data_IF_766551304941
#
_entry.id   IF_766551304941
#
_cell.length_a   1.000
_cell.length_b   1.000
_cell.length_c   1.000
_cell.angle_alpha   90.00
_cell.angle_beta   90.00
_cell.angle_gamma   90.00
#
_symmetry.space_group_name_H-M   'P 1'
#
loop_
_entity.id
_entity.type
_entity.pdbx_description
1 polymer ?
#
# COMPACT_ATOMS: atom_id res chain seq x y z
N UNK A 1 3.44 -7.93 12.60
CA UNK A 1 3.00 -6.21 12.42
C UNK A 1 1.42 -6.15 13.61
N UNK A 2 0.85 -7.09 14.37
CA UNK A 2 -0.19 -6.78 15.12
C UNK A 2 0.47 -6.05 16.48
N UNK A 3 1.72 -6.47 17.00
CA UNK A 3 2.11 -5.68 18.18
C UNK A 3 2.51 -4.28 17.93
N UNK A 4 3.21 -4.00 16.56
CA UNK A 4 3.03 -2.28 16.26
C UNK A 4 1.58 -1.68 16.49
N UNK A 5 0.92 -2.30 15.62
CA UNK A 5 -0.60 -1.72 15.48
C UNK A 5 -1.24 -1.44 16.58
N UNK A 6 -0.99 -2.40 17.62
CA UNK A 6 -1.58 -1.93 19.31
C UNK A 6 -0.77 -1.01 20.05
N UNK A 7 0.29 -1.23 19.62
CA UNK A 7 1.54 -0.17 20.48
C UNK A 7 0.76 1.54 19.59
N UNK A 8 0.26 1.68 18.70
CA UNK A 8 -0.17 2.56 17.92
C UNK A 8 -1.61 3.11 18.38
N UNK A 9 -2.47 2.13 18.68
CA UNK A 9 -3.93 2.24 19.36
C UNK A 9 -3.42 2.71 20.85
N UNK A 10 -2.51 1.75 21.87
CA UNK A 10 -2.10 2.50 23.37
C UNK A 10 -1.82 4.04 23.24
N UNK A 11 -0.47 4.21 22.16
CA UNK A 11 -0.45 5.82 21.99
C UNK A 11 -1.83 6.85 22.23
N UNK A 12 -2.41 6.03 20.89
CA UNK A 12 -3.42 7.36 20.72
C UNK A 12 -4.36 7.54 21.70
N UNK A 13 -5.07 6.40 22.42
CA UNK A 13 -5.80 6.26 23.25
C UNK A 13 -5.00 7.05 24.74
N UNK A 14 -3.79 7.15 25.36
CA UNK A 14 -2.98 8.21 25.68
C UNK A 14 -3.04 9.54 25.57
N UNK A 15 -2.86 9.56 24.56
CA UNK A 15 -2.54 11.11 23.92
C UNK A 15 -4.39 11.82 24.28
N UNK A 16 -5.55 11.02 23.65
CA UNK A 16 -6.63 10.98 23.94
C UNK A 16 -7.01 11.77 25.43
N UNK A 17 -6.55 10.64 26.42
CA UNK A 17 -6.69 10.85 28.31
C UNK A 17 -5.85 12.11 28.19
N UNK A 18 -4.50 12.10 28.05
CA UNK A 18 -3.98 13.20 28.59
C UNK A 18 -4.54 14.62 27.72
N UNK A 19 -5.38 15.33 26.70
CA UNK A 19 -5.85 16.09 26.29
C UNK A 19 -7.35 16.05 26.52
N UNK A 20 -8.01 15.08 26.96
CA UNK A 20 -9.17 15.22 27.66
C UNK A 20 -8.68 15.98 29.04
N UNK A 21 -7.90 15.43 29.98
CA UNK A 21 -7.58 15.79 31.11
C UNK A 21 -6.80 17.34 31.41
N UNK A 22 -6.37 17.57 30.42
CA UNK A 22 -5.75 18.96 30.07
C UNK A 22 -7.39 19.92 29.83
N UNK A 23 -8.22 19.56 28.94
CA UNK A 23 -9.47 20.33 29.21
C UNK A 23 -10.18 20.65 30.23
N UNK A 24 -10.56 19.25 31.03
CA UNK A 24 -11.02 19.16 32.47
C UNK A 24 -10.37 20.42 33.17
N UNK A 25 -8.74 20.09 33.70
CA UNK A 25 -7.95 20.98 34.45
C UNK A 25 -8.22 22.71 34.16
N UNK A 26 -8.23 23.06 32.23
CA UNK A 26 -8.19 24.17 32.40
C UNK A 26 -9.81 24.50 32.58
N UNK A 27 -10.64 24.26 32.39
CA UNK A 27 -12.29 24.64 32.22
C UNK A 27 -12.88 24.07 34.13
N UNK A 28 -11.60 24.11 34.93
CA UNK A 28 -11.81 24.05 36.28
C UNK A 28 -12.16 25.41 37.10
N UNK A 29 -13.04 25.96 37.44
CA UNK A 29 -13.41 27.15 38.06
C UNK A 29 -11.84 27.36 39.23
N UNK A 30 -11.65 26.30 39.64
CA UNK A 30 -10.29 26.82 40.51
C UNK A 30 -9.33 26.97 40.53
N UNK A 31 -9.11 26.57 38.69
CA UNK A 31 -8.39 27.48 38.39
C UNK A 31 -7.87 28.91 37.73
N UNK A 32 -9.31 29.27 37.70
CA UNK A 32 -9.82 30.81 37.23
C UNK A 32 -9.72 31.90 38.13
N UNK A 33 -10.50 31.34 39.33
CA UNK A 33 -10.76 32.36 40.21
C UNK A 33 -10.43 32.22 41.52
N UNK A 34 -9.50 30.99 41.12
CA UNK A 34 -8.50 31.11 42.75
C UNK A 34 -6.90 31.00 43.02
N UNK A 35 -6.45 30.61 41.49
CA UNK A 35 -4.97 30.20 41.25
C UNK A 35 -4.62 29.07 42.41
N UNK A 36 -5.52 28.29 42.37
CA UNK A 36 -5.38 27.31 43.54
C UNK A 36 -3.67 26.77 42.87
N UNK A 37 -2.55 26.24 43.87
CA UNK A 37 -1.17 26.17 42.58
C UNK A 37 -0.93 24.45 42.59
N UNK A 38 -1.86 23.98 43.69
CA UNK A 38 -1.78 22.42 43.07
C UNK A 38 -2.38 22.31 41.55
N UNK A 39 -3.27 22.88 41.72
CA UNK A 39 -4.30 22.32 40.17
C UNK A 39 -4.11 22.83 39.29
N UNK A 40 -2.75 24.38 39.08
CA UNK A 40 -2.01 25.13 38.22
C UNK A 40 -0.69 24.04 38.02
N UNK A 41 -0.08 23.37 39.16
CA UNK A 41 1.16 22.36 38.55
C UNK A 41 0.65 21.26 38.37
N UNK A 42 -0.71 20.75 38.59
CA UNK A 42 -1.47 19.53 37.75
C UNK A 42 -1.21 19.95 36.66
N UNK A 43 -1.89 20.93 35.77
CA UNK A 43 -1.98 21.21 34.40
C UNK A 43 -0.61 21.47 33.96
N UNK A 44 0.06 22.34 34.86
CA UNK A 44 1.45 22.18 33.96
C UNK A 44 2.53 20.98 33.75
N UNK A 45 2.07 19.93 34.54
CA UNK A 45 2.96 18.67 34.74
C UNK A 45 1.97 17.84 33.69
N UNK A 46 0.99 17.46 33.83
CA UNK A 46 0.20 17.05 32.36
C UNK A 46 -0.06 17.79 31.18
N UNK A 47 0.98 18.76 30.95
CA UNK A 47 1.27 19.42 29.65
C UNK A 47 2.26 19.24 29.21
N UNK A 48 3.44 18.86 30.45
CA UNK A 48 4.52 18.26 30.09
C UNK A 48 4.68 16.65 29.15
N UNK A 49 3.46 16.18 30.22
CA UNK A 49 3.52 14.70 29.27
C UNK A 49 2.95 14.53 28.70
N UNK A 50 2.02 15.07 27.88
CA UNK A 50 1.50 15.45 26.86
C UNK A 50 2.48 16.17 25.49
N UNK A 51 3.37 16.96 26.03
CA UNK A 51 4.09 17.46 24.69
C UNK A 51 5.22 16.40 25.11
N UNK A 52 5.94 15.78 25.50
CA UNK A 52 6.83 14.32 25.71
C UNK A 52 6.16 13.27 24.65
N UNK A 53 5.05 12.96 25.04
CA UNK A 53 4.08 11.92 24.21
C UNK A 53 4.25 12.39 22.52
N UNK A 54 3.89 13.98 22.44
CA UNK A 54 4.06 14.37 20.94
C UNK A 54 5.07 14.68 19.99
N UNK A 55 6.33 14.89 21.31
CA UNK A 55 7.80 15.25 20.55
C UNK A 55 8.44 13.33 20.33
N UNK A 56 7.51 11.96 20.73
CA UNK A 56 8.23 11.01 20.63
C UNK A 56 7.25 10.41 19.42
N UNK A 57 6.04 10.82 19.08
CA UNK A 57 5.49 10.33 18.07
C UNK A 57 6.21 11.16 16.65
N UNK A 58 6.48 12.47 17.19
CA UNK A 58 7.22 13.36 16.09
C UNK A 58 8.53 12.92 15.62
N UNK A 59 9.64 12.47 16.33
CA UNK A 59 10.56 11.79 16.37
C UNK A 59 10.42 10.06 15.53
N UNK A 60 9.51 9.74 15.70
CA UNK A 60 9.21 8.12 14.64
C UNK A 60 8.52 8.95 13.06
N UNK A 61 7.93 9.76 13.59
CA UNK A 61 7.53 10.45 11.90
C UNK A 61 9.19 11.02 11.10
N UNK A 62 9.74 11.69 11.97
CA UNK A 62 11.21 11.96 11.39
C UNK A 62 11.90 10.94 10.98
N UNK A 63 12.29 9.66 11.65
CA UNK A 63 13.34 8.52 11.44
C UNK A 63 12.38 8.14 10.27
N UNK A 64 11.25 8.04 9.69
CA UNK A 64 10.31 7.58 8.77
C UNK A 64 11.10 8.35 6.91
N UNK A 65 11.05 9.69 7.81
CA UNK A 65 11.04 11.00 6.68
C UNK A 65 12.87 10.67 6.40
N UNK A 66 13.44 10.72 7.66
CA UNK A 66 15.11 10.33 6.87
C UNK A 66 15.64 9.68 6.05
N UNK A 67 14.67 7.99 6.22
CA UNK A 67 15.11 6.69 5.03
C UNK A 67 14.65 7.07 3.93
N UNK A 68 13.38 7.82 3.69
CA UNK A 68 12.67 8.52 2.16
C UNK A 68 13.67 9.53 1.69
N UNK A 69 14.12 10.18 2.95
CA UNK A 69 14.70 11.27 2.36
C UNK A 69 16.26 11.01 1.43
N UNK A 70 16.93 9.96 2.22
CA UNK A 70 17.94 9.21 1.54
C UNK A 70 18.20 8.55 0.39
N UNK A 71 16.39 8.25 0.31
CA UNK A 71 16.17 7.78 -1.28
C UNK A 71 15.36 8.66 -2.02
N UNK A 72 15.76 9.78 -1.65
CA UNK A 72 15.26 10.90 -2.85
C UNK A 72 16.18 11.18 -3.61
N UNK A 73 15.91 11.26 -5.42
CA UNK A 73 16.37 11.66 -6.22
C UNK A 73 16.85 12.79 -6.00
N UNK A 74 18.33 13.35 -6.69
CA UNK A 74 19.00 14.37 -6.29
C UNK A 74 18.42 15.00 -7.68
N UNK A 75 18.08 16.61 -7.51
CA UNK A 75 17.60 17.39 -8.24
C UNK A 75 18.49 18.01 -9.34
N UNK A 76 18.01 17.26 -10.35
CA UNK A 76 19.28 17.56 -11.76
C UNK A 76 19.89 19.29 -11.53
N UNK A 77 20.99 19.17 -11.66
CA UNK A 77 21.40 20.53 -11.76
C UNK A 77 20.84 21.50 -12.27
N UNK A 78 20.20 21.45 -13.84
CA UNK A 78 19.26 22.59 -14.30
C UNK A 78 18.35 23.61 -13.67
N UNK A 79 17.72 22.73 -12.43
CA UNK A 79 16.63 23.57 -12.02
C UNK A 79 17.03 24.20 -10.93
N UNK A 80 18.31 24.11 -10.61
CA UNK A 80 19.04 25.56 -9.08
C UNK A 80 19.35 26.88 -9.54
N UNK A 81 19.69 27.41 -10.80
CA UNK A 81 19.67 28.43 -11.58
C UNK A 81 19.03 29.08 -12.29
N UNK A 82 17.83 28.51 -12.84
CA UNK A 82 16.61 29.30 -13.50
C UNK A 82 16.03 29.92 -12.98
N UNK A 83 16.01 31.13 -12.14
CA UNK A 83 14.87 31.86 -11.63
C UNK A 83 13.63 31.62 -12.85
N UNK A 84 12.40 31.61 -12.73
CA UNK A 84 11.22 31.48 -13.01
C UNK A 84 11.16 32.44 -14.20
N UNK A 85 11.68 32.39 -15.37
CA UNK A 85 10.82 33.32 -16.20
C UNK A 85 9.71 33.14 -16.50
N UNK A 86 8.86 33.89 -16.19
CA UNK A 86 7.46 33.99 -16.59
C UNK A 86 7.52 34.34 -18.24
N UNK A 87 6.86 33.40 -18.91
CA UNK A 87 6.56 33.12 -20.25
C UNK A 87 7.16 32.39 -21.16
N UNK A 88 7.19 32.06 -22.06
CA UNK A 88 6.69 30.81 -23.10
C UNK A 88 7.51 29.55 -23.02
N UNK A 89 8.10 29.18 -21.95
CA UNK A 89 8.65 27.70 -21.90
C UNK A 89 7.48 26.79 -21.53
N UNK A 90 6.69 27.13 -20.65
CA UNK A 90 5.91 26.19 -19.91
C UNK A 90 4.32 25.94 -20.69
N UNK A 91 4.14 26.58 -21.93
CA UNK A 91 3.55 26.14 -22.84
C UNK A 91 4.04 25.09 -23.79
N UNK A 92 3.96 24.26 -23.72
CA UNK A 92 4.56 22.79 -24.51
C UNK A 92 2.93 22.57 -24.83
N UNK A 93 1.98 23.43 -25.21
CA UNK A 93 0.86 23.07 -25.53
C UNK A 93 0.63 24.22 -27.06
N UNK A 94 1.89 24.80 -27.29
CA UNK A 94 1.92 25.39 -28.69
C UNK A 94 2.05 24.17 -29.90
N UNK A 95 1.36 24.20 -30.39
CA UNK A 95 1.36 22.77 -31.15
C UNK A 95 2.23 23.08 -32.64
N UNK A 96 3.08 22.29 -32.66
CA UNK A 96 3.94 22.44 -33.80
C UNK A 96 3.06 22.40 -34.88
N UNK A 97 1.61 22.13 -34.96
CA UNK A 97 1.21 22.37 -36.05
C UNK A 97 0.71 23.66 -36.28
N UNK A 98 0.98 25.35 -35.96
CA UNK A 98 1.45 26.10 -35.92
C UNK A 98 2.03 26.66 -37.64
N UNK A 99 3.03 26.10 -37.69
CA UNK A 99 3.81 25.97 -38.32
C UNK A 99 4.01 24.89 -39.67
N UNK A 100 3.49 24.24 -39.69
CA UNK A 100 3.57 23.11 -40.42
C UNK A 100 2.07 22.83 -41.29
N UNK A 101 1.05 23.01 -40.72
CA UNK A 101 -0.33 22.94 -41.71
C UNK A 101 -0.57 24.04 -42.60
N UNK A 102 0.48 23.89 -43.46
CA UNK A 102 0.28 24.58 -45.09
C UNK A 102 -0.01 23.94 -46.01
N UNK A 103 -1.40 23.68 -45.59
CA UNK A 103 -2.91 22.61 -45.98
C UNK A 103 -2.15 21.81 -47.64
N UNK A 104 -1.21 21.06 -47.46
CA UNK A 104 -0.66 20.25 -48.69
C UNK A 104 -1.12 18.67 -48.12
N UNK A 105 -0.36 17.42 -48.84
CA UNK A 105 -0.77 16.01 -48.86
C UNK A 105 0.55 15.65 -48.31
N UNK A 106 0.45 14.99 -46.90
CA UNK A 106 1.57 14.01 -46.23
C UNK A 106 2.18 13.48 -47.07
N UNK A 107 2.11 12.64 -48.16
CA UNK A 107 2.33 11.60 -49.28
C UNK A 107 2.40 12.38 -50.49
N UNK A 108 3.32 12.06 -51.56
CA UNK A 108 3.66 12.14 -53.17
C UNK A 108 2.67 11.12 -53.10
N UNK A 109 2.28 11.28 -54.72
CA UNK A 109 1.41 9.86 -55.59
C UNK A 109 2.27 8.63 -55.31
N UNK A 110 3.82 8.63 -54.95
CA UNK A 110 4.73 7.41 -54.85
C UNK A 110 5.09 7.18 -53.62
N UNK A 111 4.37 7.74 -52.68
CA UNK A 111 4.67 7.36 -51.33
C UNK A 111 5.27 7.83 -50.31
N UNK A 112 5.96 8.94 -51.32
CA UNK A 112 7.43 9.68 -50.33
C UNK A 112 6.71 11.01 -49.11
N UNK A 113 6.90 10.92 -47.69
CA UNK A 113 6.69 11.68 -47.07
C UNK A 113 7.22 13.08 -47.42
N UNK A 114 6.19 14.09 -47.31
CA UNK A 114 6.68 15.42 -47.97
C UNK A 114 6.47 16.27 -46.64
N UNK A 115 5.57 15.87 -45.55
CA UNK A 115 5.72 16.69 -44.50
C UNK A 115 6.56 15.61 -43.53
N UNK A 116 6.48 16.03 -42.14
CA UNK A 116 7.03 15.58 -40.69
C UNK A 116 5.76 15.07 -40.60
N UNK A 117 6.02 13.35 -39.96
CA UNK A 117 4.57 12.84 -39.60
C UNK A 117 5.78 12.17 -37.91
N UNK A 118 4.82 11.80 -36.81
CA UNK A 118 5.38 10.85 -35.83
C UNK A 118 4.49 9.75 -35.77
N UNK A 119 5.81 8.93 -35.91
CA UNK A 119 5.59 7.36 -36.15
C UNK A 119 4.98 6.46 -34.12
N UNK A 120 5.59 7.77 -33.67
CA UNK A 120 4.87 7.06 -32.15
C UNK A 120 3.78 8.17 -31.63
N UNK A 121 3.09 6.90 -30.93
CA UNK A 121 1.34 7.16 -30.47
C UNK A 121 1.40 8.83 -30.05
N UNK A 122 0.53 9.63 -29.48
CA UNK A 122 0.51 10.77 -29.05
C UNK A 122 1.05 10.67 -27.15
N UNK A 123 2.02 11.66 -27.35
CA UNK A 123 2.41 11.92 -26.64
C UNK A 123 1.46 11.61 -24.61
N UNK A 124 0.51 11.74 -24.97
CA UNK A 124 -0.72 11.99 -23.92
C UNK A 124 -1.02 10.92 -23.88
N UNK A 125 -0.56 9.74 -24.82
CA UNK A 125 -0.82 8.31 -24.18
C UNK A 125 -0.02 7.84 -23.38
N UNK A 126 0.99 8.29 -23.59
CA UNK A 126 2.63 7.70 -22.97
C UNK A 126 2.76 8.51 -21.83
N UNK A 127 2.30 10.01 -21.40
CA UNK A 127 1.89 10.48 -20.34
C UNK A 127 0.66 9.37 -19.01
N UNK A 128 -0.26 9.22 -19.86
CA UNK A 128 -1.44 8.11 -18.87
C UNK A 128 -0.58 7.02 -18.20
N UNK A 129 0.93 6.91 -19.03
CA UNK A 129 1.55 5.34 -18.54
C UNK A 129 2.48 6.02 -17.70
N UNK A 130 2.59 6.96 -17.27
CA UNK A 130 4.32 6.87 -16.69
C UNK A 130 3.61 7.26 -14.73
N UNK A 131 2.18 8.21 -15.26
CA UNK A 131 2.23 7.99 -13.06
C UNK A 131 0.96 7.06 -13.08
N UNK A 132 1.29 5.07 -13.21
CA UNK A 132 0.38 4.22 -12.67
C UNK A 132 1.12 3.59 -11.53
N UNK A 133 0.29 3.69 -10.26
CA UNK A 133 1.08 2.38 -9.20
C UNK A 133 2.13 2.06 -9.27
N UNK A 134 3.32 1.34 -8.64
CA UNK A 134 4.11 0.66 -9.82
C UNK A 134 3.55 -0.86 -9.41
N UNK A 135 2.60 -0.50 -9.42
CA UNK A 135 1.90 -2.79 -9.17
C UNK A 135 1.00 -2.38 -10.14
N UNK A 136 0.48 -3.16 -10.96
CA UNK A 136 -0.55 -3.66 -11.45
C UNK A 136 -1.60 -3.27 -10.69
N UNK A 137 -2.67 -2.68 -10.21
CA UNK A 137 -3.56 -2.77 -9.72
C UNK A 137 -4.41 -4.14 -10.42
N UNK A 138 -5.24 -4.88 -9.47
CA UNK A 138 -6.28 -6.14 -10.24
C UNK A 138 -7.06 -5.15 -11.22
N UNK A 139 -7.32 -5.66 -12.08
CA UNK A 139 -8.17 -5.18 -13.34
C UNK A 139 -9.78 -4.88 -13.20
N UNK A 140 -9.76 -6.24 -12.02
CA UNK A 140 -11.08 -6.87 -11.82
C UNK A 140 -11.39 -6.65 -10.38
N UNK A 141 -12.23 -6.51 -9.78
CA UNK A 141 -12.90 -6.62 -8.32
C UNK A 141 -12.27 -7.98 -7.79
N UNK A 142 -12.39 -8.15 -6.51
CA UNK A 142 -12.15 -9.52 -5.80
C UNK A 142 -13.34 -10.46 -6.22
N UNK A 143 -14.81 -9.73 -5.83
CA UNK A 143 -16.01 -10.15 -6.25
C UNK A 143 -16.14 -10.69 -7.50
N UNK A 144 -15.36 -9.98 -8.62
CA UNK A 144 -15.52 -10.16 -10.13
C UNK A 144 -14.93 -11.20 -10.84
N UNK A 145 -13.57 -11.36 -9.94
CA UNK A 145 -12.61 -12.48 -9.94
C UNK A 145 -12.78 -13.59 -9.59
N UNK A 146 -13.49 -14.00 -8.51
CA UNK A 146 -14.70 -14.98 -7.67
C UNK A 146 -15.60 -15.62 -8.97
N UNK A 147 -16.64 -14.11 -9.50
CA UNK A 147 -17.75 -14.78 -10.24
C UNK A 147 -16.57 -15.44 -11.89
N UNK A 148 -15.75 -14.98 -11.67
CA UNK A 148 -15.14 -15.51 -12.98
C UNK A 148 -14.29 -17.02 -12.84
N UNK A 149 -13.57 -17.27 -11.55
CA UNK A 149 -13.30 -18.38 -11.25
C UNK A 149 -14.01 -19.26 -10.91
N UNK A 150 -15.66 -19.18 -10.36
CA UNK A 150 -17.26 -20.04 -10.56
C UNK A 150 -17.30 -20.33 -11.87
N UNK A 151 -17.38 -19.42 -12.91
CA UNK A 151 -17.56 -19.61 -13.82
C UNK A 151 -16.60 -20.61 -14.91
N UNK A 152 -15.34 -20.41 -14.54
CA UNK A 152 -14.34 -21.18 -15.26
C UNK A 152 -14.62 -22.63 -14.24
N UNK A 153 -15.21 -22.95 -12.66
CA UNK A 153 -15.12 -23.94 -12.47
C UNK A 153 -14.11 -24.28 -11.36
N UNK A 154 -13.42 -22.96 -11.38
CA UNK A 154 -12.02 -23.21 -10.51
C UNK A 154 -11.85 -22.89 -9.26
N UNK A 155 -12.85 -23.04 -8.50
CA UNK A 155 -13.38 -22.66 -7.40
C UNK A 155 -13.39 -24.18 -6.70
N UNK A 156 -12.50 -24.12 -5.66
CA UNK A 156 -12.81 -25.22 -4.47
C UNK A 156 -14.18 -25.26 -3.78
N UNK A 157 -15.06 -25.56 -4.43
CA UNK A 157 -16.47 -25.82 -3.67
C UNK A 157 -16.42 -26.93 -2.25
N UNK A 158 -15.53 -27.00 -1.55
CA UNK A 158 -15.74 -28.31 -0.67
C UNK A 158 -14.29 -27.80 0.56
N UNK A 159 -13.99 -26.89 0.82
CA UNK A 159 -12.81 -26.39 1.55
C UNK A 159 -12.81 -26.81 3.07
N UNK A 160 -14.39 -27.35 3.62
CA UNK A 160 -14.40 -27.20 5.49
C UNK A 160 -15.60 -28.93 5.07
N UNK A 161 -14.63 -29.81 4.91
CA UNK A 161 -15.74 -30.70 5.55
C UNK A 161 -15.05 -31.13 6.85
N UNK A 162 -16.52 -31.02 7.69
CA UNK A 162 -16.10 -30.65 8.98
C UNK A 162 -16.00 -32.07 9.47
N UNK A 163 -14.17 -32.04 9.99
CA UNK A 163 -13.54 -33.10 11.20
C UNK A 163 -14.76 -33.90 11.75
N UNK A 164 -15.40 -35.02 11.18
CA UNK A 164 -16.39 -35.93 12.28
C UNK A 164 -15.05 -36.41 13.06
N UNK A 165 -15.54 -36.13 14.27
CA UNK A 165 -14.74 -36.42 15.38
C UNK A 165 -14.90 -37.90 15.72
N UNK A 166 -14.07 -39.13 15.40
CA UNK A 166 -14.25 -40.11 15.66
C UNK A 166 -14.53 -40.30 17.21
N UNK A 167 -15.46 -41.44 17.40
CA UNK A 167 -15.78 -41.32 18.51
C UNK A 167 -14.48 -42.78 19.31
N UNK A 168 -13.93 -42.19 20.17
CA UNK A 168 -12.98 -43.19 20.68
C UNK A 168 -13.44 -44.41 21.53
N UNK A 169 -14.52 -44.93 21.39
CA UNK A 169 -15.61 -46.06 22.65
C UNK A 169 -15.80 -46.62 20.72
N UNK A 170 -16.15 -46.57 19.54
CA UNK A 170 -16.12 -47.32 18.82
C UNK A 170 -14.80 -47.91 17.93
N UNK A 171 -14.89 -49.58 18.69
CA UNK A 171 -13.12 -50.03 18.29
C UNK A 171 -12.92 -50.45 16.60
N UNK A 172 -14.18 -50.59 15.86
CA UNK A 172 -14.07 -50.67 14.50
C UNK A 172 -13.76 -49.27 13.62
N UNK A 173 -13.77 -48.13 14.22
CA UNK A 173 -13.49 -46.71 13.68
C UNK A 173 -12.20 -46.42 14.06
N UNK A 174 -11.69 -47.02 15.40
CA UNK A 174 -10.06 -47.30 15.68
C UNK A 174 -9.34 -47.60 14.69
N UNK A 175 -9.91 -49.04 14.69
CA UNK A 175 -9.18 -49.77 13.62
C UNK A 175 -8.94 -49.37 11.68
N UNK A 176 -10.31 -48.64 11.59
CA UNK A 176 -9.93 -48.22 10.34
C UNK A 176 -9.04 -46.92 9.90
N UNK A 177 -9.00 -45.86 11.30
CA UNK A 177 -8.45 -44.85 11.24
C UNK A 177 -6.50 -45.46 11.52
N UNK A 178 -6.57 -46.42 12.13
CA UNK A 178 -4.98 -47.44 12.17
C UNK A 178 -4.90 -47.93 10.69
N UNK A 179 -5.37 -48.67 10.53
CA UNK A 179 -5.03 -48.91 8.89
C UNK A 179 -4.94 -47.66 7.83
N UNK A 180 -5.61 -46.84 7.32
CA UNK A 180 -5.48 -45.24 7.36
C UNK A 180 -3.87 -44.79 6.91
N UNK A 181 -3.74 -44.71 8.60
CA UNK A 181 -2.45 -44.25 8.87
C UNK A 181 -1.32 -45.46 7.97
N UNK A 182 -1.42 -46.12 8.18
CA UNK A 182 -0.52 -46.94 7.51
C UNK A 182 -0.42 -47.09 6.40
N UNK A 183 -1.46 -46.73 5.84
CA UNK A 183 -1.61 -46.69 4.45
C UNK A 183 -0.68 -45.18 3.93
N UNK A 184 -1.37 -44.55 4.65
CA UNK A 184 -0.77 -42.83 4.30
C UNK A 184 1.20 -43.16 4.75
N UNK A 185 1.49 -43.54 5.43
CA UNK A 185 2.79 -44.02 5.94
C UNK A 185 3.56 -45.00 4.87
N UNK A 186 2.45 -45.98 4.07
CA UNK A 186 3.11 -46.27 2.82
C UNK A 186 3.70 -45.74 1.91
N UNK A 187 2.33 -44.93 1.09
CA UNK A 187 2.07 -43.73 0.33
C UNK A 187 3.41 -43.01 0.24
N UNK A 188 3.19 -42.31 1.60
CA UNK A 188 4.85 -41.03 1.85
C UNK A 188 6.48 -42.13 1.74
N UNK A 189 6.36 -43.21 2.08
CA UNK A 189 7.22 -43.69 1.77
C UNK A 189 7.74 -43.94 0.29
N UNK A 190 6.71 -44.73 -0.40
CA UNK A 190 6.60 -44.86 -1.74
C UNK A 190 6.80 -43.43 -2.94
N UNK A 191 6.50 -42.35 -1.99
CA UNK A 191 6.58 -41.14 -3.00
C UNK A 191 7.64 -40.06 -2.33
N UNK A 192 8.64 -40.01 -2.60
CA UNK A 192 9.58 -39.18 -1.92
C UNK A 192 9.27 -37.85 -2.73
N UNK A 193 9.44 -36.64 -1.76
CA UNK A 193 9.29 -35.21 -1.78
C UNK A 193 9.92 -35.19 -3.37
N UNK A 194 9.64 -34.72 -4.21
CA UNK A 194 10.30 -34.27 -5.30
C UNK A 194 10.54 -35.01 -6.54
N UNK A 195 10.00 -36.19 -6.52
CA UNK A 195 9.80 -37.12 -7.77
C UNK A 195 9.29 -36.46 -8.77
N UNK A 196 8.58 -35.48 -8.48
CA UNK A 196 7.84 -34.55 -9.77
C UNK A 196 8.89 -33.74 -10.21
N UNK A 197 8.61 -32.66 -11.11
CA UNK A 197 9.06 -31.60 -11.98
C UNK A 197 10.56 -30.89 -11.09
N UNK A 198 12.04 -31.75 -11.80
CA UNK A 198 13.07 -30.96 -11.16
C UNK A 198 13.13 -29.90 -12.19
N UNK A 199 13.01 -30.00 -13.32
CA UNK A 199 12.96 -29.13 -14.72
C UNK A 199 13.26 -27.35 -14.54
N UNK A 200 12.47 -27.18 -13.12
CA UNK A 200 12.51 -25.83 -13.28
C UNK A 200 13.28 -25.09 -11.48
N UNK A 201 14.27 -26.07 -11.46
CA UNK A 201 15.11 -25.01 -9.98
C UNK A 201 16.14 -24.35 -10.84
N UNK A 202 15.65 -23.19 -11.14
CA UNK A 202 16.31 -21.89 -11.31
C UNK A 202 16.34 -21.16 -10.40
#
# INVERSE_FOLDING_TARGET
MAARRDGKIANYKAEKQLKERLEVLRRNPRYLDHGDDEIVRELHLTHITFAVHTTMQALDSLNREFDMLAQAPRPDPESAGAAPKPDDATRLDQPFRSMINRGGPLLSAKGKPLQPFTLVGSRTDLARGVFRSGHNLPTMSIDEYLDEEMRQGNILQGGVEEKTVVDEDDMEATDQATYKARAWDEFTDDNPKGAGNTLNRG
#
